data_IF_626619472228
#
_entry.id   IF_626619472228
#
_cell.length_a   1.000
_cell.length_b   1.000
_cell.length_c   1.000
_cell.angle_alpha   90.00
_cell.angle_beta   90.00
_cell.angle_gamma   90.00
#
_symmetry.space_group_name_H-M   'P 1'
#
loop_
_entity.id
_entity.type
_entity.pdbx_description
1 polymer ?
#
# COMPACT_ATOMS: atom_id res chain seq x y z
N UNK A 1 -10.73 12.22 -18.67
CA UNK A 1 -9.52 11.95 -18.89
C UNK A 1 -8.40 11.95 -20.10
N UNK A 2 -7.57 13.03 -20.58
CA UNK A 2 -6.77 12.88 -21.19
C UNK A 2 -5.43 12.28 -21.05
N UNK A 3 -5.40 11.23 -22.47
CA UNK A 3 -3.93 10.45 -22.25
C UNK A 3 -3.14 10.95 -23.24
N UNK A 4 -2.14 11.53 -23.16
CA UNK A 4 -0.73 11.47 -24.12
C UNK A 4 -0.23 10.86 -23.98
N UNK A 5 -0.16 10.04 -25.33
CA UNK A 5 0.86 9.28 -25.66
C UNK A 5 2.32 9.38 -25.78
N UNK A 6 3.31 9.56 -25.43
CA UNK A 6 4.65 10.35 -25.35
C UNK A 6 5.31 9.22 -25.65
N UNK A 7 5.34 7.14 -26.08
CA UNK A 7 5.83 7.07 -26.59
C UNK A 7 5.80 6.40 -27.77
N UNK A 8 7.12 6.24 -28.43
CA UNK A 8 7.53 5.82 -29.91
C UNK A 8 6.39 4.21 -30.25
N UNK A 9 6.46 3.51 -29.32
CA UNK A 9 6.09 1.85 -29.37
C UNK A 9 4.99 1.71 -28.44
N UNK A 10 4.19 0.93 -28.63
CA UNK A 10 3.19 0.33 -27.88
C UNK A 10 2.90 -1.09 -27.66
N UNK A 11 3.11 -2.39 -26.50
CA UNK A 11 3.20 -3.58 -26.49
C UNK A 11 1.50 -3.96 -26.53
N UNK A 12 1.02 -5.22 -26.81
CA UNK A 12 0.25 -5.59 -27.16
C UNK A 12 -1.11 -5.19 -25.67
N UNK A 13 0.08 -5.42 -24.79
CA UNK A 13 -1.02 -5.26 -23.23
C UNK A 13 -1.33 -4.18 -23.06
N UNK A 14 -0.23 -3.28 -23.24
CA UNK A 14 -0.40 -1.50 -22.89
C UNK A 14 -1.81 -1.19 -24.57
N UNK A 15 -1.75 -2.02 -25.26
CA UNK A 15 -2.91 -1.22 -26.25
C UNK A 15 -4.39 -2.35 -25.83
N UNK A 16 -4.38 -3.08 -25.12
CA UNK A 16 -5.75 -3.50 -24.53
C UNK A 16 -5.80 -2.72 -23.23
N UNK A 17 -4.83 -2.28 -22.64
CA UNK A 17 -5.20 -1.70 -21.42
C UNK A 17 -6.37 -0.48 -21.74
N UNK A 18 -5.35 0.60 -22.63
CA UNK A 18 -6.10 1.40 -23.26
C UNK A 18 -7.18 1.62 -23.85
N UNK A 19 -7.41 0.52 -24.56
CA UNK A 19 -8.62 0.23 -25.51
C UNK A 19 -9.86 -0.40 -24.20
N UNK A 20 -9.33 -0.74 -23.17
CA UNK A 20 -10.58 -1.06 -21.95
C UNK A 20 -10.34 0.27 -21.17
N UNK A 21 -9.49 1.10 -20.94
CA UNK A 21 -9.92 2.66 -20.05
C UNK A 21 -10.66 3.56 -21.49
N UNK A 22 -10.39 3.14 -22.48
CA UNK A 22 -11.34 3.70 -23.74
C UNK A 22 -12.86 3.61 -23.22
N UNK A 23 -12.94 2.76 -23.53
CA UNK A 23 -14.47 2.20 -22.75
C UNK A 23 -15.07 2.09 -21.53
N UNK A 24 -13.86 2.52 -20.65
CA UNK A 24 -14.38 2.45 -19.78
C UNK A 24 -15.49 3.37 -18.67
N UNK A 25 -16.71 2.82 -18.80
CA UNK A 25 -18.19 3.47 -18.18
C UNK A 25 -18.13 3.29 -16.72
N UNK A 26 -17.15 3.43 -16.14
CA UNK A 26 -17.26 3.76 -14.03
C UNK A 26 -18.01 2.82 -13.48
N UNK A 27 -18.38 1.95 -14.16
CA UNK A 27 -19.42 1.06 -13.65
C UNK A 27 -18.86 -0.24 -12.75
N UNK A 28 -17.61 -0.74 -13.32
CA UNK A 28 -16.77 -1.67 -12.61
C UNK A 28 -15.66 -1.07 -12.08
N UNK A 29 -14.90 -1.08 -11.13
CA UNK A 29 -13.63 -0.35 -10.77
C UNK A 29 -12.57 -1.44 -11.61
N UNK A 30 -11.19 -0.67 -12.21
CA UNK A 30 -10.49 -1.39 -12.16
C UNK A 30 -9.62 -1.15 -11.53
N UNK A 31 -8.63 -2.13 -11.04
CA UNK A 31 -7.50 -2.11 -10.13
C UNK A 31 -6.12 -2.80 -11.10
N UNK A 32 -4.92 -2.19 -10.60
CA UNK A 32 -3.80 -2.23 -11.25
C UNK A 32 -3.04 -2.48 -9.51
N UNK A 33 -2.36 -3.44 -9.43
CA UNK A 33 -0.94 -4.26 -8.17
C UNK A 33 -0.27 -3.86 -8.73
N UNK A 34 0.10 -3.14 -10.20
CA UNK A 34 1.92 -2.81 -10.65
C UNK A 34 1.00 -1.29 -11.36
N UNK A 35 2.14 -0.45 -10.57
CA UNK A 35 1.28 1.44 -11.50
C UNK A 35 2.92 1.80 -12.04
N UNK A 36 3.86 0.70 -12.56
CA UNK A 36 4.81 1.38 -13.09
C UNK A 36 4.48 1.00 -14.74
N UNK A 37 3.68 0.52 -15.04
CA UNK A 37 3.06 0.58 -16.29
C UNK A 37 2.34 1.95 -16.84
N UNK A 38 1.69 2.55 -16.05
CA UNK A 38 0.72 3.68 -15.94
C UNK A 38 1.55 5.07 -16.03
N UNK A 39 2.94 5.31 -15.42
CA UNK A 39 3.71 6.24 -15.24
C UNK A 39 4.16 6.40 -17.03
N UNK A 40 3.82 5.79 -17.57
CA UNK A 40 4.47 5.93 -19.55
C UNK A 40 2.91 7.09 -20.10
N UNK A 41 1.80 6.77 -19.38
CA UNK A 41 0.54 7.50 -19.96
C UNK A 41 -0.02 8.07 -18.64
N UNK A 42 1.28 9.01 -18.02
CA UNK A 42 0.85 9.94 -16.98
C UNK A 42 -0.78 9.78 -16.07
N UNK A 43 -0.57 8.26 -15.59
CA UNK A 43 -1.95 7.80 -15.15
C UNK A 43 -1.96 7.60 -13.80
N UNK A 44 -0.83 7.84 -13.25
CA UNK A 44 -0.18 7.82 -11.89
C UNK A 44 -1.01 8.64 -10.76
N UNK A 45 -1.39 9.98 -11.30
CA UNK A 45 -1.97 11.04 -10.97
C UNK A 45 -3.71 10.43 -10.37
N UNK A 46 -4.05 9.74 -11.48
CA UNK A 46 -5.53 9.17 -11.17
C UNK A 46 -5.91 7.78 -10.54
N UNK A 47 -4.84 7.83 -9.49
CA UNK A 47 -5.24 6.33 -8.59
C UNK A 47 -5.55 6.68 -7.23
N UNK A 48 -6.10 5.91 -6.68
CA UNK A 48 -6.61 5.73 -5.15
C UNK A 48 -5.75 4.30 -4.68
N UNK A 49 -4.78 4.35 -3.73
CA UNK A 49 -4.37 3.82 -3.26
C UNK A 49 -5.60 2.49 -2.56
N UNK A 50 -6.05 1.78 -2.14
CA UNK A 50 -7.39 0.92 -1.35
C UNK A 50 -6.43 -0.41 -0.86
N UNK A 51 -5.55 -0.65 -0.34
CA UNK A 51 -4.62 -1.04 0.40
C UNK A 51 -3.50 -1.76 0.02
N UNK A 52 -4.05 -3.15 -1.03
CA UNK A 52 -3.30 -3.83 -1.88
C UNK A 52 -3.36 -3.43 -3.60
N UNK A 53 -4.30 -2.68 -3.89
CA UNK A 53 -4.47 -2.50 -5.10
C UNK A 53 -4.38 -0.75 -4.97
N UNK A 54 -4.54 -0.48 -6.47
CA UNK A 54 -4.22 0.75 -6.77
C UNK A 54 -5.54 0.80 -7.74
N UNK A 55 -6.90 1.69 -7.64
CA UNK A 55 -8.22 1.97 -8.15
C UNK A 55 -7.42 2.94 -8.57
N UNK A 56 -8.30 2.37 -10.45
CA UNK A 56 -8.15 3.98 -11.42
C UNK A 56 -9.31 4.58 -11.27
N UNK A 57 -9.16 6.03 -10.52
CA UNK A 57 -10.26 6.86 -10.42
C UNK A 57 -10.11 8.03 -11.57
N UNK A 58 -11.33 8.84 -11.29
CA UNK A 58 -11.18 10.41 -12.05
C UNK A 58 -11.10 11.61 -11.63
N UNK A 59 -10.08 11.33 -10.52
CA UNK A 59 -9.47 12.49 -9.37
C UNK A 59 -8.34 12.83 -9.62
N UNK A 60 -7.88 14.12 -9.82
CA UNK A 60 -6.61 13.99 -10.45
C UNK A 60 -5.77 14.46 -8.83
N UNK A 61 -4.72 13.67 -8.26
CA UNK A 61 -4.52 13.56 -7.17
C UNK A 61 -3.23 13.45 -7.80
N UNK A 62 -2.32 14.56 -7.86
CA UNK A 62 -0.47 14.37 -8.27
C UNK A 62 0.19 14.11 -6.93
N UNK A 63 1.12 12.90 -7.37
CA UNK A 63 2.28 12.15 -6.33
C UNK A 63 3.81 13.17 -6.44
N UNK A 64 4.09 13.42 -5.11
CA UNK A 64 5.31 13.57 -4.81
C UNK A 64 6.43 12.81 -5.15
N UNK A 65 6.38 11.56 -4.81
CA UNK A 65 7.28 10.50 -4.84
C UNK A 65 6.73 8.95 -5.11
N UNK A 66 7.00 8.41 -5.07
CA UNK A 66 6.49 6.78 -5.37
C UNK A 66 5.75 6.05 -4.19
N UNK A 67 6.17 7.04 -3.22
CA UNK A 67 5.59 6.61 -1.59
C UNK A 67 4.13 6.93 -1.83
N UNK A 68 4.09 8.39 -2.31
CA UNK A 68 2.65 9.17 -2.22
C UNK A 68 1.52 8.75 -3.79
N UNK A 69 2.44 7.93 -4.73
CA UNK A 69 1.09 7.56 -5.32
C UNK A 69 0.11 6.90 -5.08
N UNK A 70 -1.21 7.53 -5.46
CA UNK A 70 -2.75 6.85 -4.87
C UNK A 70 -3.08 8.02 -4.07
N UNK A 71 -4.11 8.66 -4.04
CA UNK A 71 -4.67 9.05 -2.75
C UNK A 71 -5.14 8.21 -1.87
N UNK A 72 -5.26 8.62 -0.81
CA UNK A 72 -6.24 7.38 0.37
C UNK A 72 -7.03 8.03 0.65
N UNK A 73 -8.22 7.06 0.46
CA UNK A 73 -9.22 7.50 1.23
C UNK A 73 -9.47 6.69 2.34
N UNK A 74 -8.71 7.40 3.34
CA UNK A 74 -8.30 6.58 4.90
C UNK A 74 -9.74 5.79 5.35
N UNK A 75 -10.75 5.99 5.14
CA UNK A 75 -12.41 5.37 5.82
C UNK A 75 -12.23 4.45 5.56
N UNK A 76 -12.04 4.72 4.17
CA UNK A 76 -12.43 3.34 3.36
C UNK A 76 -11.30 2.33 2.94
N UNK A 77 -10.07 2.45 3.32
CA UNK A 77 -9.04 2.07 3.39
C UNK A 77 -8.66 1.27 4.27
N UNK A 78 -9.30 1.85 5.86
CA UNK A 78 -9.41 1.51 6.89
C UNK A 78 -10.29 -0.23 7.00
N UNK A 79 -11.51 0.21 6.86
CA UNK A 79 -12.29 -1.00 6.59
C UNK A 79 -11.70 -1.66 5.80
N UNK A 80 -11.83 -1.82 4.87
CA UNK A 80 -10.37 -2.50 4.32
C UNK A 80 -9.39 -3.59 4.77
N UNK A 81 -8.75 -3.05 5.57
CA UNK A 81 -7.70 -3.68 5.93
C UNK A 81 -7.86 -4.01 7.43
N UNK A 82 -8.94 -3.32 7.88
CA UNK A 82 -9.67 -4.07 9.25
C UNK A 82 -10.49 -5.15 9.49
N UNK A 83 -11.46 -4.40 8.32
CA UNK A 83 -13.01 -5.70 8.35
C UNK A 83 -12.66 -6.61 7.17
N UNK A 84 -12.23 -6.49 6.13
CA UNK A 84 -12.62 -7.14 5.05
C UNK A 84 -11.19 -7.72 4.46
N UNK A 85 -10.14 -7.32 4.80
CA UNK A 85 -8.99 -8.16 3.75
C UNK A 85 -8.58 -9.41 4.95
N UNK A 86 -8.36 -10.47 4.31
CA UNK A 86 -7.73 -11.83 4.82
C UNK A 86 -6.81 -12.09 4.81
N UNK A 87 -5.89 -12.37 5.59
CA UNK A 87 -4.15 -12.38 6.04
C UNK A 87 -3.62 -13.81 6.00
N UNK A 88 -4.86 -14.68 6.15
CA UNK A 88 -4.46 -16.30 6.39
C UNK A 88 -4.01 -16.85 7.47
N UNK A 89 -3.39 -17.65 7.82
CA UNK A 89 -2.48 -17.78 9.13
C UNK A 89 -1.42 -17.30 9.00
N UNK A 90 -0.54 -15.90 8.34
CA UNK A 90 0.41 -15.54 8.18
C UNK A 90 0.79 -15.24 9.46
N UNK A 91 0.34 -14.98 11.01
CA UNK A 91 0.70 -15.17 12.40
C UNK A 91 0.82 -16.37 13.01
N UNK A 92 0.47 -17.34 12.37
CA UNK A 92 0.65 -18.38 12.99
C UNK A 92 2.02 -19.25 12.67
N UNK A 93 2.89 -19.46 13.58
CA UNK A 93 4.26 -19.93 13.63
C UNK A 93 4.66 -21.17 12.82
N UNK A 94 3.52 -21.84 12.60
CA UNK A 94 3.65 -23.19 12.02
C UNK A 94 3.87 -22.56 10.19
N UNK A 95 2.89 -21.63 9.93
CA UNK A 95 3.13 -21.50 8.49
C UNK A 95 4.50 -20.67 8.03
N UNK A 96 5.12 -21.74 7.12
CA UNK A 96 6.65 -21.31 6.68
C UNK A 96 5.88 -20.38 5.28
N UNK A 97 6.46 -19.29 5.34
CA UNK A 97 6.80 -17.81 4.17
C UNK A 97 7.70 -18.21 3.59
N UNK A 98 8.20 -18.69 2.17
CA UNK A 98 9.47 -18.72 1.39
C UNK A 98 9.30 -17.26 0.80
N UNK A 99 10.37 -17.29 0.46
CA UNK A 99 11.49 -16.20 0.09
C UNK A 99 11.08 -15.62 -0.79
N UNK A 100 10.46 -16.53 -1.94
CA UNK A 100 9.86 -15.98 -3.34
C UNK A 100 8.58 -15.61 -2.83
N UNK A 101 7.91 -15.79 -2.01
CA UNK A 101 6.48 -15.60 -1.47
C UNK A 101 6.93 -14.31 -0.73
N UNK A 102 7.80 -13.69 0.10
CA UNK A 102 7.88 -12.85 0.91
C UNK A 102 8.13 -11.81 -0.19
N UNK A 103 9.01 -11.63 -1.46
CA UNK A 103 9.57 -11.09 -1.96
C UNK A 103 8.29 -10.51 -3.41
N UNK A 104 8.10 -11.59 -3.92
CA UNK A 104 7.41 -11.47 -5.26
C UNK A 104 6.24 -11.60 -5.28
N UNK A 105 5.73 -12.50 -4.19
CA UNK A 105 3.88 -11.64 -4.34
C UNK A 105 3.78 -10.90 -3.03
N UNK A 106 4.85 -9.81 -3.05
CA UNK A 106 4.26 -8.71 -2.07
C UNK A 106 3.92 -8.57 -0.61
N UNK A 107 4.26 -9.60 -0.29
CA UNK A 107 3.68 -10.61 1.01
C UNK A 107 4.02 -9.17 2.35
N UNK A 108 5.63 -8.97 2.01
CA UNK A 108 6.77 -7.75 3.16
C UNK A 108 5.88 -6.35 2.48
N UNK A 109 5.57 -6.22 1.42
CA UNK A 109 4.39 -4.68 1.14
C UNK A 109 3.33 -4.51 1.79
N UNK A 110 2.77 -5.72 2.15
CA UNK A 110 1.42 -5.55 2.96
C UNK A 110 1.18 -5.14 4.07
N UNK A 111 2.16 -4.82 5.02
CA UNK A 111 2.86 -4.20 6.03
C UNK A 111 2.84 -2.53 5.68
N UNK A 112 2.98 -1.86 4.45
CA UNK A 112 3.19 -0.54 4.11
C UNK A 112 1.65 -0.09 4.28
N UNK A 113 0.94 -0.94 3.19
CA UNK A 113 -0.43 -0.29 3.58
C UNK A 113 -1.54 0.11 4.79
N UNK A 114 -0.90 -1.03 6.11
CA UNK A 114 -1.19 0.01 7.48
C UNK A 114 -0.76 1.39 7.57
N UNK A 115 0.82 1.14 7.50
CA UNK A 115 1.81 2.51 7.60
C UNK A 115 1.16 3.57 7.13
N UNK A 116 1.02 3.43 5.52
CA UNK A 116 0.52 4.25 4.64
C UNK A 116 -0.77 5.07 5.35
N UNK A 117 -1.66 4.30 5.70
CA UNK A 117 -3.22 4.49 6.16
C UNK A 117 -3.41 5.32 7.52
N UNK A 118 -2.44 4.51 8.24
CA UNK A 118 -2.09 5.26 10.05
C UNK A 118 -1.79 6.95 9.23
N UNK A 119 -0.75 6.81 8.47
CA UNK A 119 -0.25 8.35 7.93
C UNK A 119 -1.13 9.46 8.14
N UNK A 120 -2.39 9.05 7.26
CA UNK A 120 -3.53 9.83 7.23
C UNK A 120 -4.40 10.03 8.17
N UNK A 121 -4.44 9.56 8.91
CA UNK A 121 -5.08 9.55 10.27
C UNK A 121 -4.31 10.39 11.06
N UNK A 122 -2.70 9.90 11.15
CA UNK A 122 -2.44 10.94 12.11
C UNK A 122 -2.24 12.39 11.79
N UNK A 123 -2.53 12.63 10.37
CA UNK A 123 -2.44 13.82 9.56
C UNK A 123 -3.89 14.89 9.90
N UNK A 124 -4.88 14.19 10.23
CA UNK A 124 -6.04 14.19 10.85
C UNK A 124 -6.58 14.70 11.97
N UNK A 125 -5.37 14.25 12.64
CA UNK A 125 -5.34 14.30 14.29
C UNK A 125 -6.30 12.63 15.17
N UNK A 126 -6.81 12.13 14.20
CA UNK A 126 -7.13 10.74 14.55
C UNK A 126 -5.96 9.55 15.26
N UNK A 127 -5.43 9.85 16.15
CA UNK A 127 -4.24 9.08 17.14
C UNK A 127 -4.99 7.60 17.11
N UNK A 128 -5.75 7.78 17.20
CA UNK A 128 -6.70 6.07 18.26
C UNK A 128 -6.59 5.43 17.17
N UNK A 129 -7.17 5.60 16.07
CA UNK A 129 -7.10 4.81 14.48
C UNK A 129 -5.76 4.06 14.04
N UNK A 130 -5.17 5.54 14.37
CA UNK A 130 -3.91 5.12 13.76
C UNK A 130 -3.07 4.20 14.24
N UNK A 131 -2.73 4.17 16.23
CA UNK A 131 -2.22 3.07 16.38
C UNK A 131 -3.34 1.57 16.25
N UNK A 132 -4.34 1.49 16.24
CA UNK A 132 -4.99 0.17 15.62
C UNK A 132 -4.60 -0.28 14.93
N UNK A 133 -4.80 0.82 14.04
CA UNK A 133 -3.86 -0.19 12.33
C UNK A 133 -2.39 -0.15 12.02
N UNK A 134 -1.74 0.41 12.91
CA UNK A 134 -0.30 -0.39 13.12
C UNK A 134 -0.43 -1.41 14.01
N UNK A 135 -0.76 -1.47 15.16
CA UNK A 135 -0.87 -2.57 16.03
C UNK A 135 -1.27 -3.52 15.05
N UNK A 136 -2.66 -3.69 14.53
CA UNK A 136 -2.94 -4.46 13.63
C UNK A 136 -2.45 -5.22 12.46
N UNK A 137 -1.24 -4.35 12.11
CA UNK A 137 -0.37 -4.38 11.12
C UNK A 137 0.66 -5.74 11.30
N UNK A 138 1.06 -5.54 12.52
CA UNK A 138 2.42 -6.31 13.53
C UNK A 138 1.45 -7.44 13.82
N UNK A 139 -0.06 -7.40 14.11
CA UNK A 139 -0.64 -8.79 14.59
C UNK A 139 -0.76 -9.60 13.29
N UNK A 140 -1.19 -9.06 12.05
CA UNK A 140 -1.79 -10.00 11.22
C UNK A 140 -0.16 -10.12 10.24
N UNK A 141 0.72 -9.69 10.08
CA UNK A 141 2.01 -9.18 9.38
C UNK A 141 3.01 -9.45 10.51
N UNK A 142 3.33 -10.48 11.40
CA UNK A 142 4.54 -10.48 12.56
C UNK A 142 5.55 -10.30 11.78
N UNK A 143 6.10 -9.97 12.75
CA UNK A 143 8.04 -9.06 12.14
C UNK A 143 8.44 -10.70 12.11
N UNK A 144 8.22 -11.65 12.63
CA UNK A 144 9.00 -13.35 13.01
C UNK A 144 8.73 -14.32 11.72
N UNK A 145 7.38 -13.80 10.96
CA UNK A 145 7.25 -14.44 9.56
C UNK A 145 7.86 -13.68 8.43
N UNK A 146 7.41 -12.02 8.95
CA UNK A 146 7.70 -11.46 7.62
C UNK A 146 9.34 -10.59 7.85
N UNK A 147 9.73 -10.84 6.81
CA UNK A 147 11.26 -10.05 7.20
C UNK A 147 10.68 -8.89 7.12
N UNK A 148 11.98 -7.85 7.86
CA UNK A 148 11.93 -6.46 8.12
C UNK A 148 12.67 -6.38 6.76
N UNK A 149 12.57 -4.90 5.98
CA UNK A 149 12.92 -4.47 5.23
C UNK A 149 12.80 -2.67 5.50
N UNK A 150 13.55 -2.03 4.93
CA UNK A 150 13.38 -0.22 4.81
C UNK A 150 11.88 0.06 4.71
N UNK A 151 11.03 -0.87 3.71
CA UNK A 151 10.08 -0.36 3.13
C UNK A 151 8.98 -0.72 4.32
N UNK A 152 8.76 -1.73 4.18
CA UNK A 152 7.65 -2.59 5.72
C UNK A 152 7.84 -1.61 6.96
N UNK A 153 8.87 -1.58 7.46
CA UNK A 153 9.30 -0.95 8.77
C UNK A 153 9.27 0.11 9.23
N UNK A 154 10.38 0.86 8.09
CA UNK A 154 10.70 2.40 9.04
C UNK A 154 9.92 3.31 8.78
N UNK A 155 7.87 3.16 7.97
CA UNK A 155 7.05 3.80 7.94
C UNK A 155 6.77 3.52 9.32
N UNK A 156 6.56 2.25 10.27
CA UNK A 156 5.95 1.91 11.35
C UNK A 156 6.44 2.38 12.26
N UNK A 157 7.77 2.51 12.34
CA UNK A 157 8.53 3.37 13.79
C UNK A 157 8.44 4.90 13.09
N UNK A 158 8.20 5.48 12.11
CA UNK A 158 8.05 6.76 12.28
C UNK A 158 6.73 7.22 12.20
N UNK A 159 5.55 6.31 12.55
CA UNK A 159 4.33 6.43 12.78
C UNK A 159 4.09 6.43 14.15
N UNK A 160 4.91 5.47 14.79
CA UNK A 160 4.68 5.36 16.37
C UNK A 160 5.77 6.39 17.12
N UNK A 161 6.82 7.22 16.33
CA UNK A 161 7.25 8.48 16.75
C UNK A 161 6.34 9.41 16.54
N UNK A 162 5.61 9.54 15.72
CA UNK A 162 4.68 11.00 15.35
C UNK A 162 3.45 10.78 16.46
N UNK A 163 3.04 9.52 16.61
CA UNK A 163 2.17 9.35 17.79
C UNK A 163 2.41 9.88 19.12
N UNK A 164 3.77 9.73 19.71
CA UNK A 164 4.53 10.12 20.96
C UNK A 164 4.75 8.28 21.85
N UNK A 165 4.22 7.43 21.02
CA UNK A 165 4.89 6.27 21.20
C UNK A 165 6.09 5.26 21.19
N UNK A 166 7.10 6.04 22.00
CA UNK A 166 8.31 6.01 21.85
C UNK A 166 8.51 4.65 22.18
N UNK A 167 7.96 4.68 23.08
CA UNK A 167 8.86 2.50 23.71
C UNK A 167 8.21 1.54 22.14
N UNK A 168 7.05 1.85 21.58
CA UNK A 168 6.80 0.82 20.91
C UNK A 168 7.59 1.30 19.58
N UNK A 169 7.86 2.39 19.14
CA UNK A 169 9.06 2.44 17.98
C UNK A 169 10.40 2.12 18.86
N UNK A 170 10.74 2.41 19.80
CA UNK A 170 12.00 1.90 20.23
C UNK A 170 12.51 0.41 20.12
N UNK A 171 11.35 -0.13 20.19
CA UNK A 171 11.54 -1.78 20.88
C UNK A 171 11.13 -2.39 18.89
N UNK A 172 10.42 -1.91 17.89
CA UNK A 172 10.62 -2.34 16.75
C UNK A 172 11.45 -1.57 16.69
N UNK A 173 12.73 -0.09 16.19
CA UNK A 173 13.77 -0.30 15.59
C UNK A 173 14.86 -1.18 16.25
N UNK A 174 14.67 -1.34 17.64
CA UNK A 174 15.68 -2.65 18.40
C UNK A 174 16.04 -3.91 17.34
N UNK A 175 14.46 -4.09 17.29
CA UNK A 175 14.34 -5.35 16.75
C UNK A 175 14.86 -5.68 15.30
N UNK A 176 14.50 -4.41 14.22
CA UNK A 176 15.16 -4.44 13.33
C UNK A 176 16.77 -3.94 12.93
N UNK A 177 17.29 -3.42 14.17
CA UNK A 177 18.82 -3.66 13.85
C UNK A 177 19.50 -4.82 14.01
N UNK A 178 18.84 -5.40 14.53
CA UNK A 178 19.45 -7.25 14.43
C UNK A 178 19.13 -7.85 13.34
N UNK A 179 18.97 -7.28 12.26
CA UNK A 179 18.51 -8.37 11.23
C UNK A 179 19.46 -7.91 10.23
#
# INVERSE_FOLDING_TARGET
IYIELKASSLSRSELMMLDMLAHFDWKRPIYFTQVYVLQKFGLLDYLQFDGYAYRFVPILTPYKDSWSIGRIDADYAYDKLMNTFRYGNLADERVYVDEFTQYNLKVSRAREAFARVAREYIKRGNYERAEELLDRGLEVLPTSQIRFTEANTTPFIECYYDLGLNDKADALLLEYSKT
#
